data_IF_205225053242
#
_entry.id   IF_205225053242
#
_cell.length_a   1.000
_cell.length_b   1.000
_cell.length_c   1.000
_cell.angle_alpha   90.00
_cell.angle_beta   90.00
_cell.angle_gamma   90.00
#
_symmetry.space_group_name_H-M   'P 1'
#
loop_
_entity.id
_entity.type
_entity.pdbx_description
1 polymer ?
#
# COMPACT_ATOMS: atom_id res chain seq x y z
N UNK A 1 -0.87 11.18 6.63
CA UNK A 1 -1.59 10.57 7.37
C UNK A 1 -1.45 9.40 8.17
N UNK A 2 -2.10 9.37 9.02
CA UNK A 2 -2.08 7.97 10.01
C UNK A 2 -3.75 7.50 9.70
N UNK A 3 -3.69 6.74 8.88
CA UNK A 3 -5.18 5.91 8.42
C UNK A 3 -5.34 4.77 9.64
N UNK A 4 -4.47 3.87 10.41
CA UNK A 4 -4.45 2.78 11.08
C UNK A 4 -4.85 3.67 11.81
N UNK A 5 -4.77 4.29 12.64
CA UNK A 5 -5.26 5.28 13.65
C UNK A 5 -6.87 5.67 13.82
N UNK A 6 -7.18 6.28 12.20
CA UNK A 6 -8.41 6.35 12.49
C UNK A 6 -9.22 5.33 12.04
N UNK A 7 -8.80 4.21 11.31
CA UNK A 7 -9.45 3.07 11.47
C UNK A 7 -9.75 2.14 12.92
N UNK A 8 -9.33 2.42 13.66
CA UNK A 8 -8.96 2.21 15.43
C UNK A 8 -10.16 3.10 16.17
N UNK A 9 -10.41 4.33 15.29
CA UNK A 9 -11.33 5.39 16.39
C UNK A 9 -12.81 4.76 15.67
N UNK A 10 -13.20 4.00 14.99
CA UNK A 10 -14.03 3.52 14.52
C UNK A 10 -15.00 4.54 13.32
N UNK A 11 -14.04 5.38 12.55
CA UNK A 11 -14.54 6.15 11.32
C UNK A 11 -14.84 5.01 9.97
N UNK A 12 -15.86 4.94 9.70
CA UNK A 12 -16.19 4.44 8.49
C UNK A 12 -14.87 4.45 7.82
N UNK A 13 -14.87 2.82 7.27
CA UNK A 13 -13.16 2.94 6.62
C UNK A 13 -13.90 3.26 5.03
N UNK A 14 -14.92 3.50 4.45
CA UNK A 14 -14.79 4.57 3.59
C UNK A 14 -14.46 5.88 3.64
N UNK A 15 -14.77 6.64 4.02
CA UNK A 15 -13.99 7.69 4.84
C UNK A 15 -13.10 8.32 5.24
N UNK A 16 -12.39 6.76 6.05
CA UNK A 16 -10.78 6.78 5.71
C UNK A 16 -10.27 6.53 4.28
N UNK A 17 -10.59 5.47 3.82
CA UNK A 17 -9.92 5.54 2.28
C UNK A 17 -10.26 6.85 1.38
N UNK A 18 -11.38 7.56 1.64
CA UNK A 18 -11.66 8.94 1.17
C UNK A 18 -10.93 9.69 1.09
N UNK A 19 -10.26 10.52 2.47
CA UNK A 19 -9.46 10.80 3.39
C UNK A 19 -7.81 10.64 2.81
N UNK A 20 -8.06 9.52 2.66
CA UNK A 20 -6.43 8.51 2.31
C UNK A 20 -6.08 9.10 0.74
N UNK A 21 -6.89 9.02 -0.19
CA UNK A 21 -6.64 9.10 -1.56
C UNK A 21 -6.75 10.27 -1.64
N UNK A 22 -7.53 11.63 -0.99
CA UNK A 22 -7.18 12.79 -1.50
C UNK A 22 -5.80 13.61 -0.42
N UNK A 23 -5.53 12.75 0.42
CA UNK A 23 -4.19 13.35 0.68
C UNK A 23 -3.29 12.58 0.04
N UNK A 24 -3.19 11.49 -0.32
CA UNK A 24 -2.01 11.12 -1.25
C UNK A 24 -2.12 11.91 -2.86
N UNK A 25 -3.02 12.28 -3.40
CA UNK A 25 -3.41 12.73 -4.49
C UNK A 25 -2.49 14.57 -4.43
N UNK A 26 -3.43 15.17 -2.95
CA UNK A 26 -2.89 16.58 -2.86
C UNK A 26 -1.77 16.72 -2.51
N UNK A 27 -0.93 15.50 -1.92
CA UNK A 27 0.48 15.78 -1.70
C UNK A 27 1.84 15.82 -2.64
N UNK A 28 1.21 14.35 -3.56
CA UNK A 28 2.02 13.75 -4.53
C UNK A 28 1.73 15.11 -5.86
N UNK A 29 0.57 15.22 -6.05
CA UNK A 29 0.78 16.15 -7.11
C UNK A 29 1.50 17.96 -6.55
N UNK A 30 1.29 18.22 -4.95
CA UNK A 30 2.46 19.46 -4.69
C UNK A 30 3.70 19.13 -4.92
N UNK A 31 3.89 18.09 -4.71
CA UNK A 31 4.98 17.49 -4.88
C UNK A 31 6.33 17.23 -6.45
N UNK A 32 4.69 16.88 -7.07
CA UNK A 32 5.24 16.65 -8.52
C UNK A 32 5.91 15.28 -8.73
N UNK A 33 5.63 14.41 -7.33
CA UNK A 33 5.87 12.97 -7.56
C UNK A 33 5.96 12.42 -6.39
N UNK A 34 5.46 10.63 -6.06
CA UNK A 34 5.30 10.12 -4.83
C UNK A 34 5.42 10.80 -3.74
N UNK A 35 4.43 11.64 -2.91
CA UNK A 35 4.88 11.82 -1.73
C UNK A 35 5.70 10.80 -0.77
N UNK A 36 7.41 11.32 0.06
CA UNK A 36 7.91 10.42 0.31
C UNK A 36 7.46 10.82 1.88
N UNK A 37 6.88 11.47 2.32
CA UNK A 37 6.12 11.60 3.56
C UNK A 37 5.06 10.88 3.68
N UNK A 38 4.33 10.61 2.64
CA UNK A 38 3.07 10.00 2.85
C UNK A 38 3.36 8.43 2.91
N UNK A 39 4.17 8.60 1.86
CA UNK A 39 4.87 6.85 1.69
C UNK A 39 5.46 6.22 3.01
N UNK A 40 6.04 6.95 3.34
CA UNK A 40 6.53 6.59 4.94
C UNK A 40 5.39 6.45 5.99
N UNK A 41 4.46 7.20 6.06
CA UNK A 41 3.30 7.01 7.14
C UNK A 41 2.45 5.58 6.92
N UNK A 42 2.00 5.47 5.23
CA UNK A 42 1.66 4.19 5.02
C UNK A 42 1.92 3.06 4.83
N UNK A 43 3.51 3.11 4.65
CA UNK A 43 4.13 1.70 5.21
C UNK A 43 4.24 1.37 6.79
N UNK A 44 4.69 2.28 8.01
CA UNK A 44 4.87 2.17 9.06
C UNK A 44 3.06 1.81 9.25
N UNK A 45 2.27 2.45 8.97
CA UNK A 45 0.81 2.20 9.36
C UNK A 45 0.68 0.39 8.89
N UNK A 46 1.22 0.14 8.05
CA UNK A 46 0.63 -1.23 7.10
C UNK A 46 1.74 -1.86 8.19
N UNK A 47 2.48 -1.66 9.25
CA UNK A 47 3.54 -2.42 9.74
C UNK A 47 2.91 -2.29 10.74
N UNK A 48 2.50 -1.27 11.38
CA UNK A 48 1.63 -1.47 12.89
C UNK A 48 0.28 -2.10 13.12
N UNK A 49 -0.67 -2.24 11.74
CA UNK A 49 -1.52 -3.03 11.58
C UNK A 49 -1.00 -4.67 11.40
N UNK A 50 -0.08 -5.24 11.37
CA UNK A 50 0.78 -6.40 11.39
C UNK A 50 1.40 -6.39 13.11
N UNK A 51 1.35 -5.39 13.75
CA UNK A 51 1.85 -5.32 15.46
C UNK A 51 2.93 -4.89 15.71
N UNK A 52 3.98 -4.86 14.19
CA UNK A 52 5.25 -4.17 14.51
C UNK A 52 5.53 -2.81 14.49
N UNK A 53 6.28 -2.29 15.67
CA UNK A 53 6.82 -1.20 15.78
C UNK A 53 7.85 -1.08 15.01
N UNK A 54 7.69 -0.58 14.03
CA UNK A 54 8.96 -0.09 13.41
C UNK A 54 8.73 1.57 12.72
N UNK A 55 9.95 2.37 12.47
CA UNK A 55 9.68 3.98 12.46
C UNK A 55 10.75 3.74 10.99
N UNK A 56 10.08 3.28 9.86
CA UNK A 56 10.86 3.28 8.35
C UNK A 56 10.61 4.98 8.24
N UNK A 57 12.28 5.25 7.99
CA UNK A 57 11.62 6.75 7.62
C UNK A 57 12.02 7.22 5.60
N UNK A 58 11.44 8.23 5.45
CA UNK A 58 11.65 8.60 4.41
C UNK A 58 12.99 8.55 3.34
N UNK A 59 14.10 8.79 4.10
CA UNK A 59 15.11 8.11 3.77
C UNK A 59 15.62 6.79 3.39
N UNK A 60 14.98 5.80 4.29
CA UNK A 60 15.20 4.61 3.78
C UNK A 60 14.51 4.49 2.72
N UNK A 61 13.01 4.98 2.82
CA UNK A 61 12.16 4.18 1.59
C UNK A 61 12.79 4.52 0.62
N UNK A 62 13.48 6.34 0.22
CA UNK A 62 14.02 6.51 -1.04
C UNK A 62 15.32 5.79 -1.34
N UNK A 63 16.02 5.72 -0.49
CA UNK A 63 17.28 4.73 -0.55
C UNK A 63 16.89 3.11 -0.73
N UNK A 64 15.78 2.68 -0.94
CA UNK A 64 15.45 1.31 -1.20
C UNK A 64 15.51 0.14 -0.18
N UNK A 65 16.19 0.78 0.96
CA UNK A 65 16.69 -0.06 2.47
C UNK A 65 18.23 -0.25 2.33
N UNK A 66 19.26 -0.65 2.83
CA UNK A 66 18.06 -1.52 4.14
C UNK A 66 17.58 -1.00 5.37
N UNK A 67 16.34 -1.39 6.16
CA UNK A 67 15.61 -0.45 7.16
C UNK A 67 15.82 -1.48 8.43
N UNK A 68 16.20 0.31 9.26
CA UNK A 68 16.38 -0.41 10.51
C UNK A 68 14.94 -1.38 11.74
N UNK A 69 14.96 -2.72 10.84
CA UNK A 69 14.59 -3.76 11.83
C UNK A 69 14.48 -4.13 13.10
N UNK A 70 13.06 -3.83 14.02
CA UNK A 70 13.33 -4.67 15.11
C UNK A 70 13.67 -5.80 15.55
N UNK A 71 14.71 -6.14 15.26
CA UNK A 71 14.74 -7.92 15.21
C UNK A 71 14.67 -8.60 16.29
N UNK A 72 14.43 -8.18 17.63
CA UNK A 72 14.20 -8.55 18.94
C UNK A 72 12.96 -8.97 18.56
N UNK A 73 12.03 -7.83 17.99
CA UNK A 73 10.32 -7.79 18.45
C UNK A 73 10.10 -8.86 17.50
N UNK A 74 10.67 -9.10 16.12
CA UNK A 74 10.12 -9.65 14.94
C UNK A 74 10.86 -11.14 15.62
N UNK A 75 11.92 -11.63 16.21
CA UNK A 75 12.12 -12.60 16.69
C UNK A 75 10.89 -13.81 17.71
N UNK A 76 10.40 -12.80 18.73
CA UNK A 76 9.59 -13.28 19.07
C UNK A 76 8.13 -12.87 18.94
N UNK A 77 7.92 -12.49 17.18
CA UNK A 77 6.81 -12.08 17.51
C UNK A 77 6.17 -13.13 16.88
N UNK A 78 4.43 -13.01 17.42
CA UNK A 78 3.47 -13.85 17.27
C UNK A 78 1.99 -13.11 16.46
N UNK A 79 1.63 -13.67 15.42
CA UNK A 79 -0.28 -12.95 14.88
C UNK A 79 -0.95 -12.86 15.47
N UNK A 80 -1.32 -11.97 16.37
CA UNK A 80 -2.65 -12.31 17.00
C UNK A 80 -3.24 -11.92 16.42
N UNK A 81 -4.31 -11.98 15.55
CA UNK A 81 -5.50 -11.83 14.66
C UNK A 81 -6.68 -11.29 15.58
N UNK A 82 -6.23 -10.11 15.38
CA UNK A 82 -8.06 -9.96 16.21
C UNK A 82 -8.67 -9.20 14.78
N UNK A 83 -9.85 -9.92 14.87
CA UNK A 83 -10.79 -9.86 13.79
C UNK A 83 -11.69 -8.79 13.16
N UNK A 84 -11.52 -7.86 14.11
CA UNK A 84 -12.43 -6.65 13.92
C UNK A 84 -11.41 -5.85 13.23
N UNK A 85 -9.71 -5.75 13.82
CA UNK A 85 -9.09 -4.59 13.34
C UNK A 85 -8.43 -5.10 11.95
N UNK A 86 -7.87 -6.64 11.91
CA UNK A 86 -6.92 -6.44 10.70
C UNK A 86 -8.38 -7.02 9.65
N UNK A 87 -9.34 -7.18 10.20
CA UNK A 87 -10.48 -7.17 8.73
C UNK A 87 -10.79 -5.28 8.43
N UNK A 88 -10.72 -4.50 9.20
CA UNK A 88 -10.81 -3.35 8.90
C UNK A 88 -9.88 -2.58 8.05
N UNK A 89 -8.95 -3.16 7.97
CA UNK A 89 -7.48 -2.96 7.60
C UNK A 89 -7.65 -3.57 5.90
N UNK A 90 -8.10 -4.78 5.93
CA UNK A 90 -8.52 -5.60 4.29
C UNK A 90 -9.34 -4.68 3.58
N UNK A 91 -10.26 -4.76 4.47
CA UNK A 91 -11.86 -3.46 3.95
C UNK A 91 -11.07 -2.40 3.08
N UNK A 92 -9.87 -2.01 4.20
CA UNK A 92 -9.72 -0.08 3.80
C UNK A 92 -8.57 -0.48 2.61
N UNK A 93 -7.98 -1.43 2.08
CA UNK A 93 -7.15 -1.72 0.98
C UNK A 93 -7.96 -1.86 -0.07
N UNK A 94 -9.34 -2.43 -0.40
CA UNK A 94 -10.20 -2.28 -1.97
C UNK A 94 -10.47 -1.20 -1.43
N UNK A 95 -11.25 -0.42 -0.80
CA UNK A 95 -11.98 1.10 -0.71
C UNK A 95 -11.07 1.98 -1.35
N UNK A 96 -9.82 2.04 -1.06
CA UNK A 96 -8.62 2.48 -1.48
C UNK A 96 -8.37 2.56 -2.86
N UNK A 97 -8.84 1.01 -3.55
CA UNK A 97 -7.90 1.02 -4.95
C UNK A 97 -9.91 1.74 -5.33
N UNK A 98 -10.46 1.33 -5.22
CA UNK A 98 -11.95 1.86 -5.75
C UNK A 98 -12.23 3.13 -5.60
N UNK A 99 -12.01 4.07 -4.56
CA UNK A 99 -11.46 5.52 -4.70
C UNK A 99 -11.01 5.93 -5.41
N UNK A 100 -9.45 5.48 -5.69
CA UNK A 100 -8.82 5.89 -6.80
C UNK A 100 -8.93 5.70 -8.19
N UNK A 101 -9.97 4.87 -8.37
CA UNK A 101 -10.81 3.97 -9.78
C UNK A 101 -11.31 5.62 -9.93
N UNK A 102 -12.06 5.80 -9.20
CA UNK A 102 -13.15 7.08 -9.23
C UNK A 102 -12.38 8.43 -9.52
N UNK A 103 -11.07 8.68 -8.67
CA UNK A 103 -10.48 9.79 -8.98
C UNK A 103 -10.09 9.69 -9.93
N UNK A 104 -9.42 8.97 -10.80
CA UNK A 104 -8.54 8.67 -12.31
C UNK A 104 -9.81 8.29 -12.90
N UNK A 105 -11.30 8.12 -12.84
CA UNK A 105 -11.90 8.75 -14.41
C UNK A 105 -12.34 10.22 -14.00
N UNK A 106 -12.06 10.90 -13.06
CA UNK A 106 -12.52 12.41 -12.94
C UNK A 106 -11.06 12.90 -13.95
N UNK A 107 -9.97 12.52 -13.10
CA UNK A 107 -8.60 12.75 -13.96
C UNK A 107 -8.27 12.67 -15.34
N UNK A 108 -8.94 11.76 -15.86
CA UNK A 108 -8.89 11.46 -17.37
C UNK A 108 -9.98 12.36 -18.16
N UNK A 109 -10.98 12.84 -17.47
CA UNK A 109 -11.70 13.75 -17.94
C UNK A 109 -11.48 15.35 -18.22
N UNK A 110 -10.88 15.57 -16.79
CA UNK A 110 -10.08 16.79 -16.92
C UNK A 110 -9.24 17.00 -17.51
N UNK A 111 -8.18 16.01 -17.83
CA UNK A 111 -6.85 16.44 -18.23
C UNK A 111 -7.43 16.48 -19.86
N UNK A 112 -8.33 15.66 -20.90
CA UNK A 112 -8.65 15.79 -21.85
C UNK A 112 -9.25 16.98 -22.18
N UNK A 113 -9.50 17.77 -21.44
CA UNK A 113 -10.17 19.29 -21.61
C UNK A 113 -8.65 20.04 -21.57
N UNK A 114 -7.52 20.12 -20.80
CA UNK A 114 -6.48 20.78 -20.82
C UNK A 114 -5.59 20.22 -21.97
N UNK A 115 -5.30 20.72 -22.72
CA UNK A 115 -4.32 20.73 -24.05
C UNK A 115 -2.98 20.90 -23.34
N UNK A 116 -1.89 20.70 -22.84
CA UNK A 116 -0.89 20.83 -22.43
C UNK A 116 -0.07 20.26 -21.71
N UNK A 117 1.46 20.18 -22.15
CA UNK A 117 2.34 19.29 -21.93
C UNK A 117 2.97 19.20 -20.67
N UNK A 118 2.20 19.19 -19.56
CA UNK A 118 2.48 18.80 -18.42
C UNK A 118 2.62 17.04 -18.17
N UNK A 119 3.59 16.17 -17.83
CA UNK A 119 3.54 14.73 -17.63
C UNK A 119 2.82 14.75 -15.93
N UNK A 120 1.53 15.12 -15.52
CA UNK A 120 1.19 14.80 -14.29
C UNK A 120 0.87 13.13 -14.58
N UNK A 121 1.31 12.64 -13.39
CA UNK A 121 1.17 11.33 -12.39
C UNK A 121 -0.44 11.18 -12.18
N UNK A 122 -0.94 10.03 -13.28
CA UNK A 122 -2.21 9.95 -12.59
C UNK A 122 -2.90 9.28 -11.54
N UNK A 123 -3.84 9.38 -10.86
CA UNK A 123 -4.42 8.50 -9.74
C UNK A 123 -3.71 7.15 -9.35
N UNK A 124 -3.94 6.51 -10.67
CA UNK A 124 -3.76 4.97 -10.61
C UNK A 124 -2.27 5.06 -10.42
N UNK A 125 -1.27 5.99 -11.35
CA UNK A 125 0.35 5.56 -11.29
C UNK A 125 0.67 5.98 -9.61
N UNK A 126 0.44 6.60 -8.99
CA UNK A 126 0.67 7.31 -7.40
C UNK A 126 0.19 6.18 -6.40
N UNK A 127 -1.01 5.77 -6.59
CA UNK A 127 -1.17 4.24 -6.20
C UNK A 127 -0.58 2.93 -6.45
N UNK A 128 0.25 2.66 -7.70
CA UNK A 128 1.27 2.14 -8.53
C UNK A 128 2.69 1.91 -7.46
N UNK A 129 3.10 3.11 -7.54
CA UNK A 129 3.98 3.75 -6.99
C UNK A 129 4.04 2.99 -5.46
N UNK A 130 3.27 3.81 -4.64
CA UNK A 130 2.91 3.65 -3.01
C UNK A 130 2.86 1.98 -3.25
N UNK A 131 2.08 0.87 -3.79
CA UNK A 131 2.35 -0.35 -3.74
C UNK A 131 3.74 -1.08 -4.32
N UNK A 132 4.07 -0.68 -5.16
CA UNK A 132 5.80 -0.88 -5.57
C UNK A 132 6.57 -0.78 -3.97
N UNK A 133 6.58 0.47 -3.07
CA UNK A 133 7.33 0.66 -2.33
C UNK A 133 6.78 -0.06 -1.49
N UNK A 134 5.50 -0.89 -0.81
CA UNK A 134 5.17 -1.82 -0.10
C UNK A 134 5.50 -2.97 -0.64
N UNK A 135 6.07 -3.31 -1.76
CA UNK A 135 6.16 -4.39 -2.52
C UNK A 135 7.62 -4.42 -1.94
N UNK A 136 8.56 -3.67 -2.12
CA UNK A 136 10.16 -3.48 -1.72
C UNK A 136 10.24 -3.85 -0.12
N UNK A 137 9.21 -3.29 0.93
CA UNK A 137 9.07 -3.33 1.94
C UNK A 137 8.72 -4.90 2.59
N UNK A 138 7.97 -5.34 2.52
CA UNK A 138 7.48 -6.94 2.84
C UNK A 138 8.21 -7.77 1.85
N UNK A 139 9.18 -7.37 0.90
CA UNK A 139 9.99 -8.68 0.09
C UNK A 139 11.09 -8.54 1.26
N UNK A 140 11.81 -7.36 1.89
CA UNK A 140 12.43 -7.53 3.19
C UNK A 140 12.50 -8.12 4.43
N UNK A 141 10.86 -7.96 4.74
CA UNK A 141 10.07 -8.69 5.92
C UNK A 141 10.19 -10.58 5.39
N UNK A 142 9.95 -10.91 4.42
CA UNK A 142 9.73 -12.42 4.13
C UNK A 142 11.51 -13.00 4.12
N UNK A 143 12.83 -11.95 3.55
CA UNK A 143 13.97 -12.80 3.96
C UNK A 143 14.12 -12.78 5.71
N UNK A 144 13.59 -11.54 6.41
CA UNK A 144 13.69 -11.68 8.12
C UNK A 144 12.97 -13.45 8.28
N UNK A 145 12.11 -13.28 7.71
CA UNK A 145 11.07 -14.90 8.18
C UNK A 145 11.73 -15.62 7.73
N UNK A 146 12.41 -15.97 6.27
CA UNK A 146 13.24 -16.98 5.81
C UNK A 146 14.67 -17.32 7.01
N UNK A 147 15.23 -16.93 7.45
CA UNK A 147 16.45 -16.79 9.05
C UNK A 147 15.41 -16.88 9.76
N UNK A 148 14.59 -17.45 10.27
CA UNK A 148 13.79 -17.84 11.24
C UNK A 148 12.56 -19.59 11.40
N UNK A 149 13.17 -20.45 12.16
CA UNK A 149 12.45 -21.37 12.23
C UNK A 149 10.71 -21.62 11.91
N UNK A 150 10.12 -20.29 12.70
CA UNK A 150 8.94 -20.16 12.63
C UNK A 150 8.56 -19.27 11.93
N UNK A 151 7.56 -19.51 10.66
CA UNK A 151 7.26 -18.54 9.52
C UNK A 151 6.00 -17.90 10.35
N UNK A 152 6.28 -16.75 10.73
CA UNK A 152 5.10 -15.81 11.93
C UNK A 152 4.78 -14.63 10.92
N UNK A 153 5.00 -14.15 9.55
CA UNK A 153 4.38 -13.09 9.30
C UNK A 153 3.76 -13.52 7.93
N UNK A 154 3.92 -15.01 7.64
CA UNK A 154 3.59 -15.29 6.19
C UNK A 154 1.96 -15.22 5.66
N UNK A 155 0.96 -15.80 6.86
CA UNK A 155 -0.03 -15.15 6.86
C UNK A 155 -0.59 -13.93 6.87
N UNK A 156 -0.30 -13.08 7.31
CA UNK A 156 -0.77 -11.74 7.45
C UNK A 156 0.02 -10.50 6.92
N UNK A 157 0.95 -11.39 5.95
CA UNK A 157 1.89 -10.36 4.88
C UNK A 157 0.87 -10.81 3.92
N UNK A 158 0.59 -12.15 3.69
CA UNK A 158 -0.07 -12.74 2.11
C UNK A 158 -2.07 -12.15 2.47
N UNK A 159 -2.34 -11.67 3.18
CA UNK A 159 -3.80 -11.17 3.65
C UNK A 159 -3.66 -9.80 2.85
N UNK A 160 -2.78 -8.84 3.37
CA UNK A 160 -2.59 -7.61 2.83
C UNK A 160 -2.25 -8.10 1.23
N UNK A 161 -1.29 -8.45 0.87
CA UNK A 161 -0.80 -8.32 -0.08
C UNK A 161 -2.67 -9.18 -1.77
N UNK A 162 -3.19 -10.00 -0.65
CA UNK A 162 -4.17 -10.25 -1.28
C UNK A 162 -5.03 -9.79 -1.15
N UNK A 163 -5.78 -8.59 -0.77
CA UNK A 163 -5.99 -7.67 -0.73
C UNK A 163 -6.08 -6.36 -1.64
N UNK A 164 -4.66 -6.10 -1.76
CA UNK A 164 -4.31 -5.07 -2.47
C UNK A 164 -4.57 -5.31 -3.78
N UNK A 165 -3.76 -6.75 -4.13
CA UNK A 165 -3.77 -7.55 -5.39
C UNK A 165 -5.45 -7.65 -5.86
N UNK A 166 -6.71 -7.64 -4.95
CA UNK A 166 -7.64 -7.84 -5.61
C UNK A 166 -7.79 -6.10 -6.32
N UNK A 167 -7.85 -5.53 -5.21
CA UNK A 167 -8.29 -3.65 -5.82
C UNK A 167 -7.44 -3.49 -7.20
N UNK A 168 -5.90 -3.50 -7.48
CA UNK A 168 -5.01 -3.58 -8.53
C UNK A 168 -5.72 -4.42 -9.58
N UNK A 169 -6.15 -5.25 -9.51
CA UNK A 169 -6.29 -6.81 -10.50
C UNK A 169 -7.75 -5.85 -11.06
N UNK A 170 -8.75 -4.98 -10.45
CA UNK A 170 -9.80 -4.42 -10.58
C UNK A 170 -9.31 -3.35 -11.85
N UNK A 171 -8.49 -2.40 -11.05
CA UNK A 171 -7.94 -1.23 -11.99
C UNK A 171 -7.10 -2.00 -12.83
N UNK A 172 -6.51 -2.94 -13.22
CA UNK A 172 -6.23 -3.54 -14.46
C UNK A 172 -6.72 -4.30 -15.41
N UNK A 173 -7.84 -4.34 -14.91
CA UNK A 173 -9.06 -4.70 -16.12
C UNK A 173 -9.10 -3.77 -17.10
N UNK A 174 -9.38 -2.75 -16.40
CA UNK A 174 -9.95 -1.13 -16.96
C UNK A 174 -8.44 -0.51 -17.76
N UNK A 175 -7.30 -0.53 -17.25
CA UNK A 175 -6.94 0.30 -17.59
C UNK A 175 -5.19 0.18 -17.80
N UNK A 176 -5.24 -1.92 -18.26
CA UNK A 176 -4.17 -2.69 -18.59
C UNK A 176 -3.01 -1.82 -19.89
N UNK A 177 -3.88 -1.57 -21.02
CA UNK A 177 -3.31 -1.58 -22.08
C UNK A 177 -2.36 0.17 -22.15
N UNK A 178 -3.18 0.73 -21.60
CA UNK A 178 -2.65 2.39 -21.01
C UNK A 178 -1.37 2.61 -20.10
N UNK A 179 -1.56 1.86 -19.01
CA UNK A 179 -0.11 1.48 -17.44
C UNK A 179 -0.23 -0.15 -17.35
N UNK A 180 0.60 -0.39 -18.72
CA UNK A 180 1.39 -2.12 -18.97
C UNK A 180 1.88 -2.02 -17.40
N UNK A 181 2.44 -1.43 -16.14
CA UNK A 181 3.36 -1.26 -14.87
C UNK A 181 2.01 -2.33 -14.30
N UNK A 182 0.57 -2.15 -14.58
CA UNK A 182 -0.19 -2.86 -13.47
C UNK A 182 -0.03 -4.67 -13.75
N UNK A 183 0.09 -4.92 -14.83
CA UNK A 183 0.93 -6.54 -15.00
C UNK A 183 1.90 -6.77 -14.16
N UNK A 184 2.75 -5.90 -13.79
CA UNK A 184 3.99 -6.38 -12.85
C UNK A 184 3.07 -6.51 -11.52
N UNK A 185 3.01 -5.03 -11.17
CA UNK A 185 2.64 -5.04 -10.21
C UNK A 185 1.67 -6.40 -9.38
N UNK A 186 0.63 -6.39 -10.75
CA UNK A 186 -0.74 -7.39 -9.66
C UNK A 186 0.03 -9.05 -10.03
N UNK A 187 1.43 -9.43 -10.64
CA UNK A 187 2.34 -10.22 -10.62
C UNK A 187 2.55 -10.79 -9.39
N UNK A 188 3.36 -9.54 -9.06
CA UNK A 188 4.12 -9.38 -7.69
C UNK A 188 3.08 -9.61 -6.54
N UNK A 189 2.41 -8.98 -6.30
CA UNK A 189 1.17 -9.35 -5.04
C UNK A 189 0.81 -10.66 -5.50
N UNK A 190 0.62 -10.90 -6.15
CA UNK A 190 -0.37 -12.51 -6.75
C UNK A 190 0.52 -13.57 -6.17
N UNK A 191 2.49 -13.47 -6.28
CA UNK A 191 3.37 -14.49 -6.26
C UNK A 191 3.55 -14.60 -4.70
N UNK A 192 3.33 -13.23 -3.91
CA UNK A 192 3.27 -13.06 -1.76
C UNK A 192 2.22 -13.44 -1.37
N UNK A 193 0.97 -13.20 -1.88
CA UNK A 193 -0.35 -13.64 -1.24
C UNK A 193 -0.72 -15.14 -1.87
N UNK A 194 0.34 -15.88 -2.40
CA UNK A 194 0.40 -17.29 -2.63
C UNK A 194 1.19 -17.91 -1.78
N UNK A 195 1.74 -17.37 -1.14
CA UNK A 195 2.98 -17.82 -0.26
C UNK A 195 2.34 -17.95 1.60
N UNK A 196 1.36 -17.54 1.94
CA UNK A 196 1.00 -17.58 3.05
C UNK A 196 -0.37 -17.73 2.84
N UNK A 197 -1.11 -19.13 1.81
CA UNK A 197 -2.02 -19.28 1.78
C UNK A 197 -1.79 -21.17 1.47
#
# INVERSE_FOLDING_TARGET
>A
MHFLKLLKTGISIKQVALEFVQTLLKKSWQEKELSLEFTCNFVNDLLQGLGLECHITAEEINSGGPYDWPLEQIQIYNFHYIEMDFHNLEEFLEEVCSLVQMQHEIFLNDVKELHDDEDIESPVEYLMQLTAVWCNVYKQLQKLEELQVNKRFEEPLARINFHMLKGMHDLRKLYRLDLHLLDAICNRLYWSALQGL
#
